data_IF_993963819120
#
_entry.id   IF_993963819120
#
_cell.length_a   1.000
_cell.length_b   1.000
_cell.length_c   1.000
_cell.angle_alpha   90.00
_cell.angle_beta   90.00
_cell.angle_gamma   90.00
#
_symmetry.space_group_name_H-M   'P 1'
#
loop_
_entity.id
_entity.type
_entity.pdbx_description
1 polymer ?
#
# COMPACT_ATOMS: atom_id res chain seq x y z
N UNK A 1 9.84 -4.38 -18.72
CA UNK A 1 8.88 -3.80 -18.73
C UNK A 1 7.71 -4.01 -19.50
N UNK A 2 6.44 -4.13 -19.09
CA UNK A 2 4.95 -4.75 -20.15
C UNK A 2 4.35 -3.30 -20.94
N UNK A 3 4.24 -4.06 -21.60
CA UNK A 3 3.54 -2.63 -22.45
C UNK A 3 2.08 -2.64 -22.58
N UNK A 4 1.00 -2.10 -22.44
CA UNK A 4 -0.33 -2.10 -22.13
C UNK A 4 -0.53 -1.13 -23.36
N UNK A 5 -1.66 -1.79 -24.43
CA UNK A 5 -2.22 -0.65 -25.64
C UNK A 5 -3.79 -0.30 -25.03
N UNK A 6 -4.13 1.11 -24.73
CA UNK A 6 -4.67 1.50 -24.55
C UNK A 6 -6.26 2.53 -25.56
N UNK A 7 -7.51 2.12 -26.09
CA UNK A 7 -8.13 2.58 -27.24
C UNK A 7 -8.80 3.48 -26.28
N UNK A 8 -8.48 4.88 -26.50
CA UNK A 8 -9.25 6.11 -25.97
C UNK A 8 -10.14 7.00 -27.12
N UNK A 9 -11.08 7.53 -26.90
CA UNK A 9 -11.39 8.34 -27.85
C UNK A 9 -10.70 9.96 -27.73
N UNK A 10 -10.78 10.31 -28.99
CA UNK A 10 -9.92 11.61 -29.21
C UNK A 10 -9.83 12.84 -28.90
N UNK A 11 -10.73 12.89 -28.15
CA UNK A 11 -11.30 14.23 -27.38
C UNK A 11 -10.48 13.77 -25.79
N UNK A 12 -11.12 12.83 -25.03
CA UNK A 12 -10.57 12.17 -24.39
C UNK A 12 -8.84 11.87 -24.12
N UNK A 13 -8.08 11.16 -25.25
CA UNK A 13 -7.11 11.63 -25.08
C UNK A 13 -6.38 13.06 -25.39
N UNK A 14 -6.91 13.90 -26.00
CA UNK A 14 -6.52 15.47 -26.21
C UNK A 14 -6.23 16.05 -24.77
N UNK A 15 -7.90 15.96 -23.86
CA UNK A 15 -7.60 16.68 -22.55
C UNK A 15 -6.83 16.08 -21.82
N UNK A 16 -6.80 14.33 -21.47
CA UNK A 16 -5.71 14.22 -20.75
C UNK A 16 -4.34 14.34 -21.29
N UNK A 17 -3.97 14.58 -22.30
CA UNK A 17 -2.95 15.66 -22.33
C UNK A 17 -2.72 17.04 -22.05
N UNK A 18 -3.43 17.71 -22.25
CA UNK A 18 -3.54 18.97 -21.55
C UNK A 18 -3.46 18.90 -20.50
N UNK A 19 -4.07 18.46 -19.24
CA UNK A 19 -3.90 18.16 -18.30
C UNK A 19 -2.73 17.70 -17.59
N UNK A 20 -2.41 16.79 -18.03
CA UNK A 20 -0.99 16.33 -18.16
C UNK A 20 0.27 17.39 -18.49
N UNK A 21 0.48 17.98 -19.39
CA UNK A 21 1.33 19.02 -19.67
C UNK A 21 1.27 19.98 -18.56
N UNK A 22 -0.46 20.64 -17.99
CA UNK A 22 -0.46 21.64 -16.97
C UNK A 22 0.02 21.36 -15.70
N UNK A 23 0.39 20.32 -15.78
CA UNK A 23 0.90 19.42 -13.86
C UNK A 23 2.49 18.67 -14.58
N UNK A 24 2.97 19.06 -15.51
CA UNK A 24 4.38 19.03 -16.52
C UNK A 24 4.80 17.39 -15.88
N UNK A 25 3.53 16.60 -16.34
CA UNK A 25 3.55 15.23 -16.17
C UNK A 25 3.08 14.49 -17.96
N UNK A 26 3.58 13.44 -17.93
CA UNK A 26 3.13 12.78 -19.01
C UNK A 26 1.79 11.78 -19.17
N UNK A 27 1.36 11.60 -19.94
CA UNK A 27 -0.26 11.00 -19.84
C UNK A 27 0.27 9.18 -19.13
N UNK A 28 1.37 8.85 -19.80
CA UNK A 28 2.07 7.74 -19.21
C UNK A 28 2.20 7.72 -17.80
N UNK A 29 2.81 8.78 -17.19
CA UNK A 29 3.11 8.64 -15.79
C UNK A 29 1.37 9.12 -14.93
N UNK A 30 1.00 9.62 -15.19
CA UNK A 30 -0.81 9.77 -14.57
C UNK A 30 -1.21 8.22 -14.64
N UNK A 31 -0.96 7.24 -16.09
CA UNK A 31 -1.53 6.57 -16.14
C UNK A 31 -0.75 5.49 -15.01
N UNK A 32 0.54 5.44 -15.19
CA UNK A 32 1.39 4.63 -13.95
C UNK A 32 0.93 4.85 -12.66
N UNK A 33 0.93 5.89 -12.48
CA UNK A 33 0.05 6.63 -11.02
C UNK A 33 -0.70 6.22 -10.36
N UNK A 34 -1.89 5.88 -11.43
CA UNK A 34 -3.55 5.68 -11.33
C UNK A 34 -3.45 4.46 -11.11
N UNK A 35 -2.91 3.57 -12.05
CA UNK A 35 -2.56 1.49 -11.78
C UNK A 35 -1.72 1.72 -10.65
N UNK A 36 -1.14 2.70 -9.92
CA UNK A 36 -0.38 2.16 -8.81
C UNK A 36 -0.94 2.39 -7.33
N UNK A 37 -1.91 3.28 -7.67
CA UNK A 37 -2.98 3.52 -6.84
C UNK A 37 -4.08 2.39 -6.50
N UNK A 38 -4.64 2.18 -8.02
CA UNK A 38 -5.50 0.72 -7.86
C UNK A 38 -5.36 0.10 -7.62
N UNK A 39 -3.97 -0.49 -7.47
CA UNK A 39 -3.70 -1.64 -7.00
C UNK A 39 -3.03 -1.49 -5.79
N UNK A 40 -2.87 -0.30 -4.94
CA UNK A 40 -2.95 -0.55 -3.94
C UNK A 40 -3.93 0.07 -2.93
N UNK A 41 -5.47 0.00 -3.77
CA UNK A 41 -6.28 0.27 -3.37
C UNK A 41 -7.18 -0.99 -2.86
N UNK A 42 -6.79 -1.52 -4.34
CA UNK A 42 -7.36 -2.97 -4.36
C UNK A 42 -6.34 -3.92 -3.52
N UNK A 43 -5.00 -4.00 -3.54
CA UNK A 43 -4.21 -4.43 -2.41
C UNK A 43 -4.94 -4.28 -0.96
N UNK A 44 -5.27 -3.19 -0.77
CA UNK A 44 -6.16 -3.32 0.49
C UNK A 44 -7.49 -4.13 0.52
N UNK A 45 -7.06 -5.51 0.37
CA UNK A 45 -7.79 -6.65 0.54
C UNK A 45 -6.81 -6.98 2.20
N UNK A 46 -6.05 -5.96 2.09
CA UNK A 46 -5.68 -6.19 3.67
C UNK A 46 -6.83 -6.25 4.98
N UNK A 47 -7.46 -7.70 5.04
CA UNK A 47 -8.44 -7.53 6.38
C UNK A 47 -8.23 -7.02 7.46
N UNK A 48 -8.49 -6.37 8.20
CA UNK A 48 -8.36 -5.91 9.08
C UNK A 48 -6.79 -6.63 10.09
N UNK A 49 -7.00 -7.87 9.69
CA UNK A 49 -5.78 -8.97 10.09
C UNK A 49 -4.53 -8.44 9.57
N UNK A 50 -4.90 -8.28 8.51
CA UNK A 50 -3.57 -7.53 7.83
C UNK A 50 -2.82 -5.91 8.09
N UNK A 51 -3.33 -5.73 9.11
CA UNK A 51 -3.79 -4.26 10.00
C UNK A 51 -2.29 -4.66 10.98
N UNK A 52 -3.15 -5.49 11.18
CA UNK A 52 -2.68 -6.16 12.73
C UNK A 52 -1.25 -6.73 12.59
N UNK A 53 -1.16 -7.64 11.48
CA UNK A 53 0.06 -8.22 11.33
C UNK A 53 1.18 -7.47 11.09
N UNK A 54 0.86 -6.45 10.36
CA UNK A 54 1.96 -5.54 9.71
C UNK A 54 2.76 -4.26 11.17
N UNK A 55 1.69 -3.87 12.22
CA UNK A 55 1.78 -3.69 13.39
C UNK A 55 2.79 -4.92 14.27
N UNK A 56 2.39 -5.96 13.89
CA UNK A 56 2.94 -6.77 15.18
C UNK A 56 4.21 -7.27 14.42
N UNK A 57 4.45 -7.17 13.19
CA UNK A 57 5.80 -7.37 12.70
C UNK A 57 6.89 -5.99 13.02
N UNK A 58 6.10 -4.57 12.82
CA UNK A 58 7.05 -3.71 13.06
C UNK A 58 7.37 -3.54 14.44
N UNK A 59 6.97 -4.58 15.73
CA UNK A 59 7.04 -4.43 16.39
C UNK A 59 8.23 -5.46 17.08
N UNK A 60 7.72 -6.39 16.57
CA UNK A 60 9.06 -7.58 16.60
C UNK A 60 10.57 -7.09 16.05
N UNK A 61 10.16 -6.37 14.35
CA UNK A 61 11.75 -5.75 14.52
C UNK A 61 12.42 -4.46 15.46
N UNK A 62 11.28 -4.51 16.03
CA UNK A 62 11.50 -3.42 17.30
C UNK A 62 12.64 -3.84 18.48
N UNK A 63 12.05 -5.08 18.60
CA UNK A 63 11.88 -5.71 20.18
C UNK A 63 12.21 -7.07 19.58
N UNK A 64 13.18 -7.60 19.35
CA UNK A 64 13.74 -9.45 18.91
C UNK A 64 13.10 -9.75 20.52
N UNK A 65 13.88 -9.22 21.33
CA UNK A 65 13.06 -10.30 22.31
C UNK A 65 12.04 -10.67 22.75
N UNK A 66 10.73 -9.52 22.18
CA UNK A 66 9.44 -9.79 22.44
C UNK A 66 8.79 -10.89 21.71
N UNK A 67 8.80 -12.49 22.39
CA UNK A 67 8.15 -13.33 21.99
C UNK A 67 6.89 -13.63 22.85
N UNK A 68 5.90 -14.64 22.23
CA UNK A 68 5.37 -14.99 23.18
C UNK A 68 5.78 -15.89 24.78
N UNK A 69 6.85 -16.48 24.30
CA UNK A 69 7.50 -17.65 25.26
C UNK A 69 8.13 -16.63 26.41
N UNK A 70 8.29 -15.43 26.19
CA UNK A 70 8.82 -14.27 27.67
C UNK A 70 7.64 -13.83 28.36
N UNK A 71 6.47 -14.55 27.71
CA UNK A 71 5.11 -13.83 28.37
C UNK A 71 5.39 -14.06 30.03
N UNK A 72 5.01 -13.30 30.74
CA UNK A 72 4.64 -13.60 32.23
C UNK A 72 3.43 -14.02 32.50
N UNK A 73 2.87 -15.49 33.08
CA UNK A 73 1.66 -15.84 33.53
C UNK A 73 1.27 -14.96 34.56
N UNK A 74 0.30 -15.16 34.56
CA UNK A 74 -1.07 -14.21 35.88
C UNK A 74 -0.34 -14.41 36.97
N UNK A 75 0.23 -15.58 37.12
CA UNK A 75 0.38 -15.44 38.61
C UNK A 75 2.18 -14.84 38.80
N UNK A 76 2.71 -14.92 38.24
CA UNK A 76 3.76 -13.96 37.65
C UNK A 76 3.96 -12.50 37.65
N UNK A 77 2.71 -12.14 37.80
CA UNK A 77 2.57 -10.70 37.08
C UNK A 77 1.49 -10.24 38.96
N UNK A 78 1.25 -10.94 39.76
CA UNK A 78 0.35 -11.26 40.80
C UNK A 78 1.23 -10.56 41.74
N UNK A 79 2.51 -11.56 41.56
CA UNK A 79 3.23 -11.67 42.59
C UNK A 79 4.62 -10.82 42.97
N UNK A 80 4.50 -9.27 41.79
CA UNK A 80 5.16 -8.30 42.14
C UNK A 80 4.44 -7.05 42.39
#
# INVERSE_FOLDING_TARGET
MKNITVSLDDELYRRARVAAAQSDRSVTALVREFLTAFTASSAGTGTPSDAILSIVEKMRSRHPGFTAENRLSRDEIHAR
#
